data_IF_950884958357
#
_entry.id   IF_950884958357
#
_cell.length_a   1.000
_cell.length_b   1.000
_cell.length_c   1.000
_cell.angle_alpha   90.00
_cell.angle_beta   90.00
_cell.angle_gamma   90.00
#
_symmetry.space_group_name_H-M   'P 1'
#
loop_
_entity.id
_entity.type
_entity.pdbx_description
1 polymer ?
#
# COMPACT_ATOMS: atom_id res chain seq x y z
N UNK A 1 1.00 -32.26 12.62
CA UNK A 1 1.56 -31.36 12.96
C UNK A 1 1.39 -29.79 13.45
N UNK A 2 1.73 -29.48 14.67
CA UNK A 2 1.43 -28.04 15.18
C UNK A 2 1.64 -26.81 14.06
N UNK A 3 0.78 -25.84 14.02
CA UNK A 3 0.90 -25.05 13.07
C UNK A 3 1.96 -23.81 13.34
N UNK A 4 2.69 -22.88 12.91
CA UNK A 4 3.74 -22.02 12.99
C UNK A 4 3.18 -21.45 14.09
N UNK A 5 2.00 -20.86 13.99
CA UNK A 5 0.95 -19.74 15.05
C UNK A 5 1.27 -20.36 16.49
N UNK A 6 0.84 -21.85 16.59
CA UNK A 6 0.95 -22.73 17.63
C UNK A 6 2.28 -23.24 18.31
N UNK A 7 3.29 -23.18 17.58
CA UNK A 7 4.91 -22.89 17.90
C UNK A 7 5.45 -21.88 18.52
N UNK A 8 4.77 -20.61 18.13
CA UNK A 8 5.38 -19.37 18.68
C UNK A 8 4.84 -19.14 19.72
N UNK A 9 3.33 -19.08 19.77
CA UNK A 9 2.59 -19.09 20.89
C UNK A 9 3.17 -19.76 22.23
N UNK A 10 3.63 -21.19 22.04
CA UNK A 10 4.42 -22.07 23.20
C UNK A 10 5.63 -21.39 23.33
N UNK A 11 6.79 -21.25 22.35
CA UNK A 11 7.92 -20.94 22.45
C UNK A 11 8.04 -19.49 22.81
N UNK A 12 7.24 -18.52 22.38
CA UNK A 12 7.60 -16.71 23.13
C UNK A 12 6.85 -16.54 24.26
N UNK A 13 5.54 -17.37 24.51
CA UNK A 13 4.53 -17.38 25.82
C UNK A 13 3.61 -16.29 25.45
N UNK A 14 3.74 -16.00 23.71
CA UNK A 14 2.34 -14.88 23.55
C UNK A 14 1.05 -15.12 22.95
N UNK A 15 0.15 -15.00 23.48
CA UNK A 15 -1.20 -15.52 23.44
C UNK A 15 -1.31 -15.27 21.76
N UNK A 16 -2.14 -16.24 21.22
CA UNK A 16 -2.32 -16.55 19.80
C UNK A 16 -3.20 -15.34 19.53
N UNK A 17 -3.80 -14.86 20.03
CA UNK A 17 -5.14 -13.52 19.72
C UNK A 17 -3.96 -12.23 19.59
N UNK A 18 -3.23 -11.70 20.54
CA UNK A 18 -1.74 -10.80 20.26
C UNK A 18 -0.93 -11.04 19.29
N UNK A 19 -0.43 -12.42 18.72
CA UNK A 19 -0.05 -12.53 17.92
C UNK A 19 -0.20 -11.95 16.24
N UNK A 20 -1.57 -12.57 16.15
CA UNK A 20 -2.58 -12.38 15.24
C UNK A 20 -2.66 -10.36 15.10
N UNK A 21 -3.17 -10.19 16.15
CA UNK A 21 -3.36 -8.71 15.97
C UNK A 21 -2.15 -7.98 15.90
N UNK A 22 -1.00 -7.98 16.15
CA UNK A 22 -0.09 -7.65 15.93
C UNK A 22 1.05 -7.70 15.04
N UNK A 23 0.75 -8.91 14.44
CA UNK A 23 0.98 -9.58 13.00
C UNK A 23 0.07 -8.52 11.90
N UNK A 24 -1.05 -8.52 11.98
CA UNK A 24 -2.10 -7.84 10.90
C UNK A 24 -1.81 -6.88 10.60
N UNK A 25 -1.18 -6.50 11.71
CA UNK A 25 -0.76 -4.82 11.96
C UNK A 25 0.40 -4.45 11.11
N UNK A 26 1.03 -5.32 11.63
CA UNK A 26 2.44 -5.14 11.13
C UNK A 26 2.90 -5.26 9.32
N UNK A 27 1.86 -6.09 9.09
CA UNK A 27 1.55 -6.67 7.83
C UNK A 27 0.93 -5.72 6.82
N UNK A 28 0.18 -4.97 7.39
CA UNK A 28 -0.57 -3.53 6.49
C UNK A 28 0.37 -2.33 7.05
N UNK A 29 1.21 -2.39 7.99
CA UNK A 29 2.24 -1.18 7.88
C UNK A 29 3.36 -1.29 6.49
N UNK A 30 3.64 -2.63 6.48
CA UNK A 30 4.32 -2.93 5.25
C UNK A 30 3.82 -2.46 4.44
N UNK A 31 2.64 -3.65 3.91
CA UNK A 31 2.27 -3.04 2.78
C UNK A 31 1.97 -1.71 1.92
N UNK A 32 1.45 -0.53 3.28
CA UNK A 32 1.49 0.54 3.18
C UNK A 32 2.53 1.43 2.54
N UNK A 33 3.42 0.68 3.15
CA UNK A 33 4.83 1.51 3.04
C UNK A 33 5.12 1.48 1.64
N UNK A 34 4.90 -0.12 1.23
CA UNK A 34 5.50 -0.86 -0.08
C UNK A 34 4.90 -0.31 -1.75
N UNK A 35 3.27 0.28 -1.01
CA UNK A 35 2.56 0.88 -1.98
C UNK A 35 3.08 2.10 -2.41
N UNK A 36 3.40 3.06 -1.12
CA UNK A 36 3.78 4.55 -1.37
C UNK A 36 4.98 4.84 -1.97
N UNK A 37 5.71 3.36 -1.99
CA UNK A 37 7.38 3.25 -2.73
C UNK A 37 6.86 3.52 -3.70
N UNK A 38 5.72 2.81 -4.46
CA UNK A 38 5.62 2.13 -5.42
C UNK A 38 5.06 3.35 -6.43
N UNK A 39 4.23 3.69 -6.00
CA UNK A 39 3.51 5.91 -6.16
C UNK A 39 4.61 6.15 -6.60
N UNK A 40 5.15 6.78 -5.03
CA UNK A 40 7.16 7.86 -5.43
C UNK A 40 7.11 6.96 -6.66
N UNK A 41 7.94 6.25 -6.91
CA UNK A 41 8.71 5.45 -7.97
C UNK A 41 8.13 6.14 -9.59
N UNK A 42 6.25 5.78 -9.38
CA UNK A 42 5.79 5.91 -10.68
C UNK A 42 5.78 7.30 -11.30
N UNK A 43 5.28 7.95 -9.96
CA UNK A 43 5.00 9.54 -9.93
C UNK A 43 6.26 10.50 -10.62
N UNK A 44 7.67 10.00 -9.84
CA UNK A 44 8.74 10.41 -9.99
C UNK A 44 8.86 10.69 -11.71
N UNK A 45 8.87 9.29 -12.40
CA UNK A 45 9.04 9.43 -13.35
C UNK A 45 8.50 10.74 -14.64
N UNK A 46 7.71 11.11 -13.97
CA UNK A 46 6.52 12.31 -14.64
C UNK A 46 6.47 13.86 -13.98
N UNK A 47 7.34 13.34 -12.98
CA UNK A 47 7.69 15.11 -12.23
C UNK A 47 6.44 14.70 -11.37
N UNK A 48 5.80 14.55 -10.98
CA UNK A 48 4.29 14.49 -10.45
C UNK A 48 4.14 13.73 -8.86
N UNK A 49 3.30 13.45 -7.82
CA UNK A 49 2.92 13.34 -6.94
C UNK A 49 1.61 12.34 -6.59
N UNK A 50 0.92 12.28 -7.52
CA UNK A 50 -0.28 11.51 -8.28
C UNK A 50 -0.72 11.32 -9.32
N UNK A 51 -2.16 10.34 -9.31
CA UNK A 51 -2.36 10.19 -10.58
C UNK A 51 -3.20 11.27 -11.29
N UNK A 52 -4.15 12.26 -10.02
CA UNK A 52 -4.46 13.51 -10.42
C UNK A 52 -3.94 14.66 -10.92
N UNK A 53 -2.88 14.74 -10.59
CA UNK A 53 -1.23 15.55 -10.97
C UNK A 53 -0.98 14.90 -12.63
N UNK A 54 -0.66 13.88 -12.62
CA UNK A 54 -0.34 13.27 -14.16
C UNK A 54 -1.42 13.30 -15.11
N UNK A 55 -2.79 13.33 -14.76
CA UNK A 55 -3.84 13.24 -15.58
C UNK A 55 -3.65 14.94 -15.81
N UNK A 56 -3.55 15.69 -15.21
CA UNK A 56 -3.56 17.30 -15.44
C UNK A 56 -2.68 17.85 -16.69
N UNK A 57 -1.40 17.22 -16.52
CA UNK A 57 -0.29 17.70 -17.30
C UNK A 57 -0.63 16.62 -18.64
N UNK A 58 -1.91 15.74 -18.90
CA UNK A 58 -2.04 15.38 -20.03
C UNK A 58 -2.70 15.98 -20.63
N UNK A 59 -4.31 16.29 -19.52
CA UNK A 59 -5.53 17.58 -20.02
C UNK A 59 -4.54 18.84 -20.60
N UNK A 60 -3.47 19.20 -19.89
CA UNK A 60 -2.85 20.82 -20.44
C UNK A 60 -1.76 20.34 -22.25
N UNK A 61 -1.86 18.67 -22.07
CA UNK A 61 -1.28 18.72 -23.37
C UNK A 61 0.34 18.94 -22.90
N UNK A 62 1.15 18.61 -21.81
CA UNK A 62 2.20 18.88 -21.37
C UNK A 62 3.12 17.76 -21.35
N UNK A 63 2.33 16.32 -21.51
CA UNK A 63 2.52 14.94 -21.92
C UNK A 63 1.83 14.20 -22.66
N UNK A 64 2.07 13.54 -23.94
CA UNK A 64 1.12 12.59 -24.55
C UNK A 64 0.53 11.27 -23.87
N UNK A 65 -0.55 10.97 -24.30
CA UNK A 65 -1.54 9.67 -23.98
C UNK A 65 -0.28 8.73 -24.27
N UNK A 66 0.51 8.47 -25.61
CA UNK A 66 1.38 6.79 -25.31
C UNK A 66 1.98 6.97 -24.43
N UNK A 67 2.78 8.41 -23.57
CA UNK A 67 4.25 8.61 -22.84
C UNK A 67 3.17 8.21 -21.39
N UNK A 68 2.20 8.34 -20.95
CA UNK A 68 0.97 8.56 -19.70
C UNK A 68 0.22 7.32 -19.71
N UNK A 69 -0.15 6.55 -20.70
CA UNK A 69 -1.07 5.32 -20.47
C UNK A 69 -1.06 4.54 -19.76
N UNK A 70 -0.11 4.31 -19.57
CA UNK A 70 0.26 2.96 -18.64
C UNK A 70 -0.07 3.23 -17.50
N UNK A 71 0.87 4.09 -17.04
CA UNK A 71 1.71 4.76 -15.73
C UNK A 71 0.28 5.28 -14.76
N UNK A 72 -0.69 6.00 -15.93
CA UNK A 72 -1.78 6.72 -15.47
C UNK A 72 -2.91 5.88 -14.64
N UNK A 73 -3.00 4.25 -15.75
CA UNK A 73 -3.78 3.09 -15.03
C UNK A 73 -3.32 2.66 -13.70
N UNK A 74 -1.69 2.35 -13.75
CA UNK A 74 -1.34 1.99 -12.53
C UNK A 74 -1.53 3.04 -11.22
N UNK A 75 -1.39 4.40 -12.12
CA UNK A 75 -1.23 5.28 -10.15
C UNK A 75 -2.24 5.10 -9.46
N UNK A 76 -3.45 4.78 -10.46
CA UNK A 76 -5.15 4.78 -10.19
C UNK A 76 -5.42 3.53 -9.25
N UNK A 77 -4.92 2.39 -9.82
CA UNK A 77 -4.97 1.31 -8.87
C UNK A 77 -3.76 1.46 -7.58
N UNK A 78 -2.84 1.82 -7.54
CA UNK A 78 -1.61 2.31 -6.45
C UNK A 78 -2.34 3.16 -5.40
N UNK A 79 -2.89 4.35 -5.93
CA UNK A 79 -3.28 4.71 -4.85
C UNK A 79 -5.04 3.92 -4.16
N UNK A 80 -5.64 3.30 -4.96
CA UNK A 80 -7.27 2.50 -4.59
C UNK A 80 -6.56 2.04 -3.78
N UNK A 81 -5.51 1.12 -3.87
CA UNK A 81 -5.05 -0.22 -3.18
C UNK A 81 -4.72 0.47 -1.98
N UNK A 82 -3.33 1.25 -1.62
CA UNK A 82 -3.20 1.88 -0.64
C UNK A 82 -3.83 3.17 0.79
N UNK A 83 -4.99 3.48 -0.37
CA UNK A 83 -6.46 3.92 0.58
C UNK A 83 -6.94 2.69 1.28
N UNK A 84 -7.33 1.86 1.05
CA UNK A 84 -7.89 0.22 1.13
C UNK A 84 -7.04 0.11 2.13
N UNK A 85 -5.71 -0.42 2.62
CA UNK A 85 -4.93 -0.98 3.18
C UNK A 85 -4.42 0.42 4.22
N UNK A 86 -4.47 1.85 4.29
CA UNK A 86 -4.31 2.96 5.53
C UNK A 86 -6.06 2.74 6.02
N UNK A 87 -7.46 2.56 5.74
CA UNK A 87 -8.26 2.32 5.98
C UNK A 87 -8.37 1.05 6.86
N UNK A 88 -7.67 -0.04 6.71
CA UNK A 88 -7.93 -1.03 7.43
C UNK A 88 -6.85 -1.18 8.85
N UNK A 89 -5.42 -0.59 8.20
CA UNK A 89 -4.37 0.34 9.23
C UNK A 89 -5.38 0.99 10.80
N UNK A 90 -5.85 1.51 9.96
CA UNK A 90 -6.42 2.67 10.91
C UNK A 90 -7.46 2.25 11.82
N UNK A 91 -8.62 0.80 11.22
CA UNK A 91 -9.88 0.58 12.39
C UNK A 91 -8.45 -0.35 13.50
N UNK A 92 -7.05 -1.28 12.79
CA UNK A 92 -6.63 -2.10 13.35
C UNK A 92 -5.49 -1.38 15.08
N UNK A 93 -5.72 0.21 14.53
CA UNK A 93 -4.45 1.12 15.26
C UNK A 93 -5.85 1.53 16.76
N UNK A 94 -7.38 1.83 16.25
CA UNK A 94 -8.71 2.34 17.05
C UNK A 94 -8.79 0.91 17.87
N UNK A 95 -8.01 -0.14 18.07
CA UNK A 95 -9.04 -1.15 19.00
C UNK A 95 -7.93 -1.29 20.24
#
# INVERSE_FOLDING_TARGET
MPSLIQMVEKELKIPKKRLIEEGVKHFLEIELKNLSIEISKLSSRHGVISFDELWKKLEAGEITESECFDDLSRLEYLELEREKVANLLQRAIQK
#
